data_IF_238855955961
#
_entry.id   IF_238855955961
#
_cell.length_a   1.000
_cell.length_b   1.000
_cell.length_c   1.000
_cell.angle_alpha   90.00
_cell.angle_beta   90.00
_cell.angle_gamma   90.00
#
_symmetry.space_group_name_H-M   'P 1'
#
loop_
_entity.id
_entity.type
_entity.pdbx_description
1 polymer ?
#
# COMPACT_ATOMS: atom_id res chain seq x y z
N UNK A 1 -61.10 4.29 -60.68
CA UNK A 1 -60.98 6.23 -60.86
C UNK A 1 -61.27 5.93 -58.86
N UNK A 2 -59.84 6.14 -58.32
CA UNK A 2 -58.95 7.06 -58.96
C UNK A 2 -58.60 8.05 -57.58
N UNK A 3 -57.13 7.77 -57.32
CA UNK A 3 -56.66 8.99 -56.19
C UNK A 3 -56.40 9.45 -54.96
N UNK A 4 -55.62 9.25 -53.90
CA UNK A 4 -54.64 9.47 -53.05
C UNK A 4 -55.50 10.80 -51.78
N UNK A 5 -55.06 9.29 -50.94
CA UNK A 5 -54.62 9.54 -49.40
C UNK A 5 -53.47 10.25 -50.03
N UNK A 6 -52.96 11.26 -49.50
CA UNK A 6 -51.38 11.45 -49.10
C UNK A 6 -51.22 11.95 -47.77
N UNK A 7 -51.10 10.54 -46.64
CA UNK A 7 -50.13 10.28 -45.74
C UNK A 7 -48.90 11.08 -45.66
N UNK A 8 -48.84 12.33 -45.14
CA UNK A 8 -47.12 12.81 -44.83
C UNK A 8 -47.08 12.16 -43.88
N UNK A 9 -46.36 10.44 -44.60
CA UNK A 9 -45.39 10.29 -43.30
C UNK A 9 -44.11 11.10 -43.45
N UNK A 10 -43.92 12.09 -42.02
CA UNK A 10 -42.54 12.51 -41.73
C UNK A 10 -41.65 11.41 -41.32
N UNK A 11 -41.24 10.92 -42.29
CA UNK A 11 -40.10 10.07 -42.31
C UNK A 11 -39.10 10.89 -41.42
N UNK A 12 -39.11 11.79 -40.19
CA UNK A 12 -37.37 11.96 -39.87
C UNK A 12 -36.98 10.77 -39.54
N UNK A 13 -35.90 10.53 -39.79
CA UNK A 13 -34.79 9.46 -39.80
C UNK A 13 -34.22 9.53 -38.63
N UNK A 14 -35.15 8.73 -37.92
CA UNK A 14 -34.54 8.31 -36.28
C UNK A 14 -33.69 7.26 -36.39
N UNK A 15 -32.34 7.67 -36.90
CA UNK A 15 -31.76 7.28 -36.60
C UNK A 15 -31.57 6.75 -35.10
N UNK A 16 -31.83 5.53 -34.95
CA UNK A 16 -32.08 5.03 -33.03
C UNK A 16 -30.89 4.44 -33.25
N UNK A 17 -29.86 5.96 -32.17
CA UNK A 17 -28.40 5.36 -31.69
C UNK A 17 -28.23 4.20 -30.86
N UNK A 18 -27.42 3.19 -31.60
CA UNK A 18 -26.76 2.18 -30.81
C UNK A 18 -25.32 2.23 -31.09
N UNK A 19 -24.97 2.91 -30.59
CA UNK A 19 -23.09 2.80 -29.70
C UNK A 19 -23.68 3.27 -28.79
N UNK A 20 -22.92 2.43 -27.87
CA UNK A 20 -23.25 2.84 -25.75
C UNK A 20 -21.56 2.93 -25.94
N UNK A 21 -21.17 4.26 -26.43
CA UNK A 21 -20.17 4.74 -25.66
C UNK A 21 -20.61 5.41 -24.14
N UNK A 22 -20.31 4.74 -23.03
CA UNK A 22 -20.43 5.61 -22.07
C UNK A 22 -19.87 6.90 -22.21
N UNK A 23 -20.68 8.06 -21.81
CA UNK A 23 -20.06 9.39 -22.22
C UNK A 23 -19.28 9.00 -21.00
N UNK A 24 -17.59 9.48 -21.59
CA UNK A 24 -16.56 10.22 -20.31
C UNK A 24 -16.99 10.64 -19.22
N UNK A 25 -16.96 10.55 -17.77
CA UNK A 25 -16.84 11.39 -17.08
C UNK A 25 -16.80 12.68 -17.39
N UNK A 26 -17.59 13.51 -16.61
CA UNK A 26 -17.50 15.39 -17.18
C UNK A 26 -15.70 15.52 -16.80
N UNK A 27 -14.56 15.94 -17.73
CA UNK A 27 -13.03 16.47 -17.35
C UNK A 27 -12.52 15.54 -16.99
N UNK A 28 -13.03 14.25 -18.11
CA UNK A 28 -12.16 13.22 -18.27
C UNK A 28 -11.89 13.60 -20.08
N UNK A 29 -10.28 12.92 -20.94
CA UNK A 29 -10.53 12.73 -22.52
C UNK A 29 -9.46 11.30 -22.43
N UNK A 30 -9.85 11.39 -23.72
CA UNK A 30 -9.00 10.07 -24.28
C UNK A 30 -10.37 9.22 -24.35
N UNK A 31 -9.24 7.39 -25.21
CA UNK A 31 -9.79 6.40 -25.60
C UNK A 31 -9.36 5.67 -24.80
N UNK A 32 -7.91 5.24 -25.46
CA UNK A 32 -7.59 4.09 -25.08
C UNK A 32 -6.51 4.58 -23.31
N UNK A 33 -6.37 5.50 -23.74
CA UNK A 33 -5.70 6.26 -22.41
C UNK A 33 -6.49 7.59 -22.10
N UNK A 34 -7.48 7.42 -20.84
CA UNK A 34 -8.37 8.14 -20.75
C UNK A 34 -7.74 9.09 -19.31
N UNK A 35 -7.55 10.46 -19.42
CA UNK A 35 -6.69 11.16 -18.60
C UNK A 35 -8.39 11.85 -17.73
N UNK A 36 -8.17 12.07 -16.92
CA UNK A 36 -9.26 12.53 -15.72
C UNK A 36 -8.90 13.58 -14.77
N UNK A 37 -9.27 15.01 -15.04
CA UNK A 37 -9.08 16.09 -14.33
C UNK A 37 -9.98 16.38 -12.89
N UNK A 38 -9.95 17.18 -12.14
CA UNK A 38 -10.81 17.37 -11.43
C UNK A 38 -11.89 16.95 -10.56
N UNK A 39 -11.71 15.14 -10.67
CA UNK A 39 -12.80 14.06 -10.37
C UNK A 39 -12.84 14.15 -8.04
N UNK A 40 -13.95 14.07 -7.75
CA UNK A 40 -14.38 13.91 -6.72
C UNK A 40 -14.67 12.75 -6.29
N UNK A 41 -14.98 11.81 -7.09
CA UNK A 41 -14.85 10.51 -7.48
C UNK A 41 -14.79 9.62 -8.69
N UNK A 42 -14.79 8.41 -8.66
CA UNK A 42 -15.00 7.29 -10.35
C UNK A 42 -15.26 6.43 -9.71
N UNK A 43 -16.26 6.54 -11.13
CA UNK A 43 -17.14 5.73 -11.36
C UNK A 43 -17.30 4.59 -12.29
N UNK A 44 -16.48 3.15 -12.68
CA UNK A 44 -15.93 2.55 -13.30
C UNK A 44 -16.71 2.56 -14.45
N UNK A 45 -17.95 2.70 -14.71
CA UNK A 45 -18.92 2.29 -15.35
C UNK A 45 -19.00 3.94 -16.67
N UNK A 46 -18.44 4.62 -16.29
CA UNK A 46 -18.48 5.75 -16.98
C UNK A 46 -17.33 5.43 -18.10
N UNK A 47 -16.76 4.39 -17.81
CA UNK A 47 -15.17 4.71 -18.59
C UNK A 47 -15.25 3.17 -19.75
N UNK A 48 -14.95 3.81 -20.95
CA UNK A 48 -15.31 2.16 -22.24
C UNK A 48 -14.39 1.09 -21.63
N UNK A 49 -15.27 -0.14 -22.71
CA UNK A 49 -13.97 -1.07 -22.04
C UNK A 49 -13.22 -1.41 -22.81
N UNK A 50 -12.63 -0.39 -23.46
CA UNK A 50 -11.34 -0.54 -24.39
C UNK A 50 -10.23 -0.19 -23.86
N UNK A 51 -10.72 0.58 -22.98
CA UNK A 51 -9.40 1.36 -22.15
C UNK A 51 -8.12 0.55 -21.46
N UNK A 52 -7.11 0.71 -21.82
CA UNK A 52 -5.96 0.35 -21.28
C UNK A 52 -5.00 1.24 -20.52
N UNK A 53 -5.21 2.64 -20.10
CA UNK A 53 -4.56 3.47 -19.71
C UNK A 53 -5.34 4.54 -19.08
N UNK A 54 -5.51 4.16 -17.17
CA UNK A 54 -6.58 5.20 -16.27
C UNK A 54 -5.62 6.43 -15.51
N UNK A 55 -5.34 7.71 -16.51
CA UNK A 55 -4.61 8.28 -15.52
C UNK A 55 -5.44 9.81 -14.64
N UNK A 56 -5.57 9.35 -13.57
CA UNK A 56 -6.38 10.68 -12.93
C UNK A 56 -5.29 11.68 -11.93
N UNK A 57 -5.63 12.63 -12.30
CA UNK A 57 -4.58 14.11 -12.57
C UNK A 57 -5.67 14.75 -11.62
N UNK A 58 -4.67 15.70 -10.88
CA UNK A 58 -5.58 17.07 -10.18
C UNK A 58 -6.70 16.66 -9.65
N UNK A 59 -7.31 15.98 -8.86
CA UNK A 59 -8.32 15.34 -8.53
C UNK A 59 -8.51 14.90 -6.66
N UNK A 60 -9.84 15.60 -6.30
CA UNK A 60 -9.76 15.44 -5.02
C UNK A 60 -10.32 14.35 -4.17
N UNK A 61 -9.84 13.36 -5.25
CA UNK A 61 -10.77 12.00 -4.32
C UNK A 61 -9.76 11.54 -3.28
N UNK A 62 -10.81 11.28 -1.83
CA UNK A 62 -9.49 10.63 -0.80
C UNK A 62 -9.50 10.02 -0.25
N UNK A 63 -10.47 8.78 -1.27
CA UNK A 63 -10.44 7.65 -0.65
C UNK A 63 -10.43 6.77 -2.08
N UNK A 64 -9.32 5.20 -1.96
CA UNK A 64 -9.27 4.28 -2.97
C UNK A 64 -10.05 3.00 -2.26
N UNK A 65 -11.06 2.93 -2.25
CA UNK A 65 -12.16 1.49 -1.66
C UNK A 65 -11.47 0.14 -2.48
N UNK A 66 -11.53 -0.76 -1.59
CA UNK A 66 -11.36 -2.29 -2.45
C UNK A 66 -12.43 -2.15 -3.55
N UNK A 67 -13.73 -1.80 -3.49
CA UNK A 67 -14.78 -2.01 -4.62
C UNK A 67 -14.08 -1.35 -5.74
N UNK A 68 -13.50 -0.60 -6.32
CA UNK A 68 -12.97 0.23 -7.27
C UNK A 68 -12.46 -0.47 -8.27
N UNK A 69 -11.35 -0.85 -8.01
CA UNK A 69 -10.37 -1.54 -8.66
C UNK A 69 -10.80 -2.70 -9.20
N UNK A 70 -11.64 -3.52 -7.95
CA UNK A 70 -12.25 -4.75 -8.51
C UNK A 70 -13.81 -4.14 -9.48
N UNK A 71 -14.06 -3.28 -9.36
CA UNK A 71 -14.91 -2.90 -10.73
C UNK A 71 -14.48 -2.68 -12.09
N UNK A 72 -13.07 -1.91 -11.96
CA UNK A 72 -12.81 -2.27 -12.97
C UNK A 72 -12.64 -3.26 -13.88
N UNK A 73 -11.94 -4.16 -12.65
CA UNK A 73 -11.38 -5.47 -13.66
C UNK A 73 -12.37 -5.75 -14.30
N UNK A 74 -14.38 -5.98 -13.93
CA UNK A 74 -15.33 -6.62 -14.81
C UNK A 74 -15.07 -5.28 -15.80
N UNK A 75 -15.50 -4.34 -15.79
CA UNK A 75 -15.96 -3.27 -16.68
C UNK A 75 -14.86 -2.84 -17.72
N UNK A 76 -13.50 -2.98 -17.63
CA UNK A 76 -12.41 -2.51 -18.45
C UNK A 76 -11.38 -3.50 -18.41
N UNK A 77 -11.95 -5.02 -19.07
CA UNK A 77 -11.22 -5.53 -19.01
C UNK A 77 -9.27 -5.26 -19.49
N UNK A 78 -9.06 -4.79 -20.24
CA UNK A 78 -8.28 -4.30 -21.04
C UNK A 78 -7.55 -3.34 -20.25
N UNK A 79 -7.66 -2.87 -18.97
CA UNK A 79 -6.61 -2.04 -18.49
C UNK A 79 -5.69 -2.33 -17.92
N UNK A 80 -4.14 -1.53 -18.27
CA UNK A 80 -3.13 -2.37 -17.57
C UNK A 80 -2.39 -1.55 -16.91
N UNK A 81 -2.80 0.07 -16.87
CA UNK A 81 -2.05 0.99 -16.03
C UNK A 81 -2.83 1.79 -15.41
N UNK A 82 -2.80 2.20 -14.05
CA UNK A 82 -3.79 3.24 -13.00
C UNK A 82 -2.31 3.74 -12.47
N UNK A 83 -2.99 4.83 -12.89
CA UNK A 83 -1.92 6.40 -12.84
C UNK A 83 -2.71 7.33 -11.67
N UNK A 84 -2.38 7.53 -10.98
CA UNK A 84 -2.57 8.78 -9.85
C UNK A 84 -1.55 10.08 -9.83
N UNK A 85 -1.85 11.14 -10.08
CA UNK A 85 -0.69 12.20 -10.04
C UNK A 85 -1.67 12.97 -9.73
N UNK A 86 -0.77 13.75 -8.26
CA UNK A 86 -1.43 15.34 -7.75
C UNK A 86 -2.56 15.58 -7.67
N UNK A 87 -3.02 14.61 -6.32
CA UNK A 87 -4.66 14.31 -6.22
C UNK A 87 -4.73 14.21 -4.73
N UNK A 88 -5.87 14.34 -4.24
CA UNK A 88 -5.74 14.74 -2.73
C UNK A 88 -6.08 13.07 -1.96
N UNK A 89 -5.70 11.93 -2.35
CA UNK A 89 -5.58 10.27 -1.83
C UNK A 89 -5.17 10.14 -0.52
N UNK A 90 -5.95 10.51 0.87
CA UNK A 90 -5.98 9.93 1.98
C UNK A 90 -5.07 8.42 2.35
N UNK A 91 -6.20 7.71 2.18
CA UNK A 91 -6.01 6.36 2.05
C UNK A 91 -6.14 5.42 0.79
N UNK A 92 -5.19 4.34 1.12
CA UNK A 92 -5.41 3.22 0.26
C UNK A 92 -5.87 2.30 1.21
N UNK A 93 -7.09 1.79 1.07
CA UNK A 93 -7.71 1.08 1.66
C UNK A 93 -7.26 -0.33 1.65
N UNK A 94 -7.49 -1.24 2.72
CA UNK A 94 -7.72 -2.81 2.47
C UNK A 94 -7.59 -3.47 1.31
N UNK A 95 -7.22 -4.55 0.45
CA UNK A 95 -7.59 -5.15 -0.12
C UNK A 95 -7.89 -4.18 -1.91
N UNK A 96 -7.15 -3.23 -1.34
CA UNK A 96 -7.86 -1.71 -2.53
C UNK A 96 -7.36 -2.38 -3.70
N UNK A 97 -5.91 -3.07 -3.74
CA UNK A 97 -5.41 -3.63 -5.33
C UNK A 97 -5.05 -5.38 -5.05
N UNK A 98 -5.92 -6.12 -3.96
CA UNK A 98 -6.23 -7.59 -4.05
C UNK A 98 -7.14 -7.65 -5.81
N UNK A 99 -6.50 -8.75 -5.64
CA UNK A 99 -7.05 -9.84 -6.97
C UNK A 99 -7.17 -8.91 -8.36
N UNK A 100 -6.27 -7.53 -8.61
CA UNK A 100 -6.20 -6.75 -9.73
C UNK A 100 -5.78 -8.10 -10.81
N UNK A 101 -6.27 -8.68 -11.40
CA UNK A 101 -5.42 -9.58 -12.25
C UNK A 101 -5.23 -9.06 -13.81
N UNK A 102 -6.18 -7.97 -14.11
CA UNK A 102 -5.43 -7.37 -15.74
C UNK A 102 -4.62 -5.99 -15.72
N UNK A 103 -4.03 -5.56 -14.48
CA UNK A 103 -3.38 -4.53 -14.43
C UNK A 103 -1.47 -5.00 -14.13
N UNK A 104 -1.05 -4.45 -14.75
CA UNK A 104 0.30 -4.53 -14.91
C UNK A 104 1.63 -3.70 -14.19
N UNK A 105 0.52 -2.13 -14.36
CA UNK A 105 1.25 -0.96 -13.75
C UNK A 105 0.57 0.06 -12.68
N UNK A 106 0.85 0.11 -11.28
CA UNK A 106 0.53 1.00 -10.27
C UNK A 106 1.67 2.19 -10.45
N UNK A 107 0.90 3.68 -10.57
CA UNK A 107 1.98 4.61 -10.60
C UNK A 107 1.18 6.01 -9.62
N UNK A 108 1.46 6.24 -8.94
CA UNK A 108 1.38 7.26 -7.86
C UNK A 108 2.44 8.23 -7.62
N UNK A 109 2.04 9.32 -8.08
CA UNK A 109 3.36 10.53 -8.27
C UNK A 109 2.50 11.74 -7.75
N UNK A 110 3.50 13.12 -7.07
CA UNK A 110 2.82 14.31 -6.52
C UNK A 110 1.91 13.84 -5.35
N UNK A 111 1.66 13.29 -4.83
CA UNK A 111 0.52 12.84 -4.02
C UNK A 111 0.61 12.76 -2.65
N UNK A 112 0.08 13.18 -1.13
CA UNK A 112 -0.21 13.21 -0.08
C UNK A 112 -1.04 11.69 0.54
N UNK A 113 -0.66 11.34 0.94
CA UNK A 113 -1.18 9.77 1.14
C UNK A 113 -1.37 9.87 3.33
N UNK A 114 -2.10 9.90 3.98
CA UNK A 114 -2.01 9.60 5.21
C UNK A 114 -1.57 8.05 5.45
N UNK A 115 -2.49 7.08 5.29
CA UNK A 115 -2.27 5.94 5.19
C UNK A 115 -2.48 4.79 4.13
N UNK A 116 -1.05 3.94 3.91
CA UNK A 116 -1.38 2.52 2.53
C UNK A 116 -1.90 1.81 4.23
N UNK A 117 -3.11 1.36 4.35
CA UNK A 117 -3.47 0.39 5.38
C UNK A 117 -2.98 -1.00 5.07
N UNK A 118 -3.20 -1.51 6.18
CA UNK A 118 -2.89 -3.11 6.06
C UNK A 118 -3.52 -3.86 5.10
N UNK A 119 -2.91 -4.95 4.26
CA UNK A 119 -2.83 -5.43 3.13
C UNK A 119 -3.69 -4.83 1.83
N UNK A 120 -3.40 -3.29 1.92
CA UNK A 120 -3.55 -2.28 1.06
C UNK A 120 -3.07 -2.98 -0.75
N UNK A 121 -2.37 -3.65 -0.61
CA UNK A 121 -1.67 -4.44 -1.77
C UNK A 121 -1.00 -5.93 -1.48
N UNK A 122 -2.47 -6.51 -1.63
CA UNK A 122 -2.43 -8.36 -1.22
C UNK A 122 -2.71 -8.72 -2.42
N UNK A 123 -2.09 -10.11 -2.27
CA UNK A 123 -2.00 -11.30 -3.42
C UNK A 123 -1.78 -10.45 -4.91
N UNK A 124 -1.13 -9.80 -4.73
CA UNK A 124 -0.85 -8.82 -6.30
C UNK A 124 -0.04 -9.92 -7.33
N UNK A 125 -0.23 -10.63 -8.16
CA UNK A 125 0.28 -10.88 -9.28
C UNK A 125 0.78 -10.93 -10.76
N UNK A 126 -0.21 -9.99 -11.32
CA UNK A 126 -0.12 -9.45 -12.31
C UNK A 126 0.60 -8.06 -12.84
N UNK A 127 0.53 -7.40 -11.85
CA UNK A 127 1.59 -6.47 -11.62
C UNK A 127 2.77 -6.58 -11.98
N UNK A 128 3.60 -5.83 -12.85
CA UNK A 128 5.42 -6.16 -12.91
C UNK A 128 5.69 -4.57 -12.68
N UNK A 129 4.88 -3.78 -12.47
CA UNK A 129 5.63 -2.46 -11.88
C UNK A 129 5.12 -1.83 -10.70
N UNK A 130 5.27 -1.07 -9.82
CA UNK A 130 5.00 -0.59 -8.61
C UNK A 130 5.85 0.78 -8.63
N UNK A 131 5.50 1.93 -8.50
CA UNK A 131 6.54 3.27 -8.37
C UNK A 131 5.29 4.61 -7.85
N UNK A 132 6.03 4.95 -6.51
CA UNK A 132 5.37 5.85 -5.65
C UNK A 132 6.91 6.85 -5.88
N UNK A 133 6.42 7.97 -6.69
CA UNK A 133 7.54 9.01 -7.00
C UNK A 133 7.19 10.51 -6.42
N UNK A 134 7.87 11.15 -5.70
CA UNK A 134 7.50 12.23 -4.67
C UNK A 134 6.22 12.36 -4.16
N UNK A 135 5.87 11.16 -3.14
CA UNK A 135 4.49 11.10 -2.49
C UNK A 135 5.20 11.14 -0.90
N UNK A 136 4.26 11.89 -0.45
CA UNK A 136 4.38 12.24 1.38
C UNK A 136 3.31 10.61 1.82
N UNK A 137 4.02 10.16 2.83
CA UNK A 137 3.06 9.29 3.26
C UNK A 137 3.33 9.63 4.45
N UNK A 138 2.10 9.19 5.52
CA UNK A 138 2.26 9.22 6.98
C UNK A 138 2.77 7.88 7.47
N UNK A 139 1.82 6.99 7.49
CA UNK A 139 1.96 5.63 7.90
C UNK A 139 1.90 4.60 6.56
N UNK A 140 3.16 3.78 6.50
CA UNK A 140 3.07 2.19 5.73
C UNK A 140 2.90 1.01 6.73
N UNK A 141 1.22 0.88 6.66
CA UNK A 141 0.88 -0.38 7.68
C UNK A 141 1.76 -1.66 7.96
N UNK A 142 1.40 -2.16 8.82
CA UNK A 142 1.96 -3.46 8.68
C UNK A 142 1.61 -4.01 7.97
N UNK A 143 2.14 -5.12 6.88
CA UNK A 143 1.35 -6.40 5.76
C UNK A 143 0.85 -5.25 4.84
N UNK A 144 1.36 -3.97 4.21
CA UNK A 144 0.62 -3.48 3.71
C UNK A 144 0.94 -3.80 2.09
N UNK A 145 2.09 -4.47 1.70
CA UNK A 145 2.49 -5.13 0.45
C UNK A 145 3.08 -6.80 1.31
N UNK A 146 1.80 -7.10 0.92
CA UNK A 146 1.93 -8.59 1.12
C UNK A 146 1.76 -9.81 0.10
N UNK A 147 2.14 -10.40 0.19
CA UNK A 147 2.31 -11.64 -1.45
C UNK A 147 2.37 -11.23 -2.40
N UNK A 148 3.14 -9.73 -2.62
CA UNK A 148 3.23 -9.18 -3.83
C UNK A 148 4.62 -10.02 -4.58
N UNK A 149 4.24 -10.76 -5.88
CA UNK A 149 4.82 -11.57 -6.55
C UNK A 149 4.82 -11.33 -7.90
N UNK A 150 6.04 -11.51 -8.59
CA UNK A 150 6.85 -11.29 -9.68
C UNK A 150 6.62 -9.69 -10.10
N UNK A 151 7.64 -8.99 -9.39
CA UNK A 151 7.27 -7.44 -9.71
C UNK A 151 8.78 -7.59 -10.50
N UNK A 152 8.68 -7.13 -11.67
CA UNK A 152 9.65 -6.47 -12.17
C UNK A 152 10.65 -5.25 -11.77
N UNK A 153 9.70 -4.38 -11.33
CA UNK A 153 10.28 -3.30 -10.74
C UNK A 153 9.35 -2.06 -9.79
N UNK A 154 9.86 -2.49 -8.78
CA UNK A 154 8.94 -1.66 -6.90
C UNK A 154 10.19 -0.76 -6.70
N UNK A 155 9.66 0.75 -6.72
CA UNK A 155 10.39 2.06 -7.06
C UNK A 155 9.63 3.10 -6.10
N UNK A 156 10.14 3.55 -4.93
CA UNK A 156 10.30 4.19 -4.09
C UNK A 156 11.03 5.85 -3.75
N UNK A 157 10.66 6.91 -5.05
CA UNK A 157 11.82 7.43 -5.10
C UNK A 157 11.12 8.93 -4.55
N UNK A 158 12.11 9.95 -4.09
CA UNK A 158 11.31 11.41 -2.74
C UNK A 158 10.67 10.92 -2.70
N UNK A 159 10.29 10.14 -1.85
CA UNK A 159 9.21 9.53 -0.65
C UNK A 159 9.75 10.06 0.56
N UNK A 160 8.57 10.89 1.33
CA UNK A 160 8.52 11.77 2.74
C UNK A 160 7.41 10.86 3.70
N UNK A 161 8.29 9.84 4.79
CA UNK A 161 7.30 9.07 5.05
C UNK A 161 7.75 9.18 6.53
N UNK A 162 6.63 9.22 7.46
CA UNK A 162 6.80 9.39 8.98
C UNK A 162 6.98 8.24 9.63
N UNK A 163 6.19 7.18 9.30
CA UNK A 163 6.21 5.76 9.64
C UNK A 163 6.13 4.02 9.07
N UNK A 164 7.07 3.54 8.78
CA UNK A 164 7.62 2.73 7.97
C UNK A 164 7.05 1.56 9.37
N UNK A 165 5.88 0.85 9.53
CA UNK A 165 5.80 -0.40 10.41
C UNK A 165 6.65 -1.77 10.14
N UNK A 166 6.63 -2.47 11.17
CA UNK A 166 7.20 -3.98 11.04
C UNK A 166 6.53 -4.90 10.17
N UNK A 167 7.27 -5.12 9.52
CA UNK A 167 6.22 -6.22 8.22
C UNK A 167 5.69 -6.02 7.00
N UNK A 168 6.09 -4.44 6.84
CA UNK A 168 5.10 -3.49 5.93
C UNK A 168 5.30 -4.36 4.23
N UNK A 169 6.75 -4.55 4.30
CA UNK A 169 7.07 -5.65 2.83
C UNK A 169 7.36 -6.68 3.24
N UNK A 170 6.38 -7.78 3.79
CA UNK A 170 6.50 -9.30 4.07
C UNK A 170 6.07 -10.11 2.59
N UNK A 171 6.73 -10.80 2.40
CA UNK A 171 6.59 -11.87 1.82
C UNK A 171 6.52 -11.29 -0.14
N UNK A 172 7.78 -10.53 -0.12
CA UNK A 172 7.96 -9.92 -1.60
C UNK A 172 8.94 -11.23 -2.50
N UNK A 173 8.12 -11.82 -3.02
CA UNK A 173 8.68 -12.50 -4.01
C UNK A 173 8.96 -12.40 -5.63
N UNK A 174 9.62 -12.88 -6.47
CA UNK A 174 10.29 -13.27 -7.33
C UNK A 174 10.31 -11.32 -8.19
N UNK A 175 11.06 -10.85 -7.18
CA UNK A 175 11.48 -9.27 -7.70
C UNK A 175 12.78 -9.11 -7.93
N UNK A 176 12.67 -8.47 -9.47
CA UNK A 176 13.83 -8.21 -9.87
C UNK A 176 14.28 -6.89 -9.66
N UNK A 177 13.83 -5.70 -9.29
CA UNK A 177 14.18 -4.85 -8.51
C UNK A 177 13.26 -4.04 -7.89
N UNK A 178 14.05 -3.46 -6.35
CA UNK A 178 13.42 -2.63 -5.53
C UNK A 178 14.38 -1.72 -5.18
N UNK A 179 14.26 -0.35 -5.97
CA UNK A 179 14.52 0.61 -5.19
C UNK A 179 13.79 1.82 -4.51
N UNK A 180 14.40 1.81 -3.21
CA UNK A 180 14.04 3.19 -2.45
C UNK A 180 15.36 4.38 -2.73
N UNK A 181 14.99 5.10 -3.06
CA UNK A 181 15.93 6.58 -3.30
C UNK A 181 15.30 8.24 -2.96
N UNK A 182 16.46 8.40 -2.63
CA UNK A 182 16.37 10.05 -2.54
C UNK A 182 15.00 10.55 -1.52
N UNK A 183 14.78 9.41 -0.45
CA UNK A 183 13.70 10.01 0.34
C UNK A 183 14.11 9.72 2.10
N UNK A 184 13.21 10.35 2.42
CA UNK A 184 13.29 10.86 3.88
C UNK A 184 11.98 9.66 4.70
N UNK A 185 12.78 9.28 5.51
CA UNK A 185 11.80 8.24 6.62
C UNK A 185 12.06 8.50 8.35
N UNK A 186 11.19 9.08 8.03
CA UNK A 186 11.35 9.48 10.13
C UNK A 186 11.27 8.08 10.91
N UNK A 187 10.48 7.23 10.85
CA UNK A 187 10.61 5.95 11.70
C UNK A 187 10.38 4.71 10.48
N UNK A 188 11.25 4.01 10.93
CA UNK A 188 11.66 2.70 9.72
C UNK A 188 11.51 1.49 11.37
N UNK A 189 10.50 1.24 11.35
CA UNK A 189 10.07 -0.30 12.57
C UNK A 189 11.37 -1.36 12.13
N UNK A 190 11.54 -2.34 13.07
CA UNK A 190 12.23 -3.27 12.68
C UNK A 190 11.75 -4.14 11.80
N UNK A 191 12.88 -5.11 11.01
CA UNK A 191 11.89 -6.20 10.39
C UNK A 191 11.01 -5.54 9.19
N UNK A 192 11.33 -4.14 8.31
CA UNK A 192 10.50 -3.82 7.66
C UNK A 192 10.15 -4.97 6.52
N UNK A 193 11.20 -5.47 6.09
CA UNK A 193 10.80 -6.48 5.27
C UNK A 193 10.94 -7.94 6.29
N UNK A 194 10.04 -8.54 6.47
CA UNK A 194 10.22 -9.94 6.61
C UNK A 194 9.54 -11.42 5.87
N UNK A 195 10.72 -12.27 6.22
CA UNK A 195 10.52 -13.06 5.10
C UNK A 195 11.12 -13.49 3.88
N UNK A 196 11.69 -14.60 3.56
CA UNK A 196 11.96 -14.64 1.72
C UNK A 196 11.35 -13.45 0.80
N UNK A 197 12.56 -13.12 0.79
CA UNK A 197 12.85 -11.75 -0.59
C UNK A 197 13.54 -12.55 -1.22
N UNK A 198 13.18 -12.97 -2.54
CA UNK A 198 13.47 -13.47 -3.70
C UNK A 198 13.96 -12.04 -4.65
N UNK A 199 14.81 -10.92 -4.22
CA UNK A 199 14.97 -9.70 -4.78
C UNK A 199 16.36 -9.98 -5.75
N UNK A 200 16.41 -9.85 -7.15
CA UNK A 200 17.70 -9.75 -7.83
C UNK A 200 18.59 -8.85 -7.97
N UNK A 201 17.94 -7.64 -7.26
CA UNK A 201 18.91 -6.03 -7.11
C UNK A 201 17.63 -5.26 -6.24
N UNK A 202 18.71 -5.24 -4.68
CA UNK A 202 17.92 -4.20 -3.78
C UNK A 202 18.79 -2.76 -3.82
N UNK A 203 17.98 -2.15 -4.03
CA UNK A 203 19.06 0.08 -4.02
C UNK A 203 18.39 0.43 -3.14
N UNK A 204 19.19 1.03 -2.55
CA UNK A 204 18.72 1.74 -1.17
C UNK A 204 19.67 2.85 -1.33
N UNK A 205 19.42 4.27 -1.82
CA UNK A 205 20.37 4.76 -2.14
C UNK A 205 20.18 6.97 -1.91
N UNK A 206 20.80 7.41 -1.62
CA UNK A 206 20.64 8.66 -0.89
C UNK A 206 19.36 8.89 -0.01
N UNK A 207 19.14 7.96 0.82
CA UNK A 207 17.98 8.39 2.38
C UNK A 207 18.76 9.05 3.33
N UNK A 208 17.68 9.76 3.93
CA UNK A 208 17.66 10.05 5.04
C UNK A 208 16.72 9.11 6.31
N UNK A 209 17.09 8.52 6.94
CA UNK A 209 16.29 7.25 7.52
C UNK A 209 16.64 7.68 9.40
N UNK A 210 15.81 8.12 9.62
CA UNK A 210 15.55 8.87 11.37
C UNK A 210 15.60 7.90 12.29
N UNK A 211 15.58 6.82 12.14
CA UNK A 211 15.64 5.62 13.04
C UNK A 211 16.78 4.63 12.96
N UNK A 212 17.18 3.47 13.89
CA UNK A 212 18.52 2.48 13.46
C UNK A 212 17.46 1.54 12.75
N UNK A 213 18.63 1.19 12.41
CA UNK A 213 18.03 -0.12 10.94
C UNK A 213 18.40 -1.17 11.83
N UNK A 214 17.39 -2.04 11.94
CA UNK A 214 17.26 -3.12 12.67
C UNK A 214 16.82 -4.59 12.06
N UNK A 215 17.23 -5.73 11.69
CA UNK A 215 16.85 -6.71 10.89
C UNK A 215 17.31 -6.86 9.34
N UNK A 216 18.18 -5.96 9.08
CA UNK A 216 18.54 -5.56 7.41
C UNK A 216 19.86 -6.15 7.40
N UNK A 217 20.40 -7.23 8.42
CA UNK A 217 21.66 -7.94 8.45
C UNK A 217 21.88 -8.92 7.40
N UNK A 218 20.90 -9.61 7.02
CA UNK A 218 20.28 -10.56 6.14
C UNK A 218 20.43 -10.02 4.58
N UNK A 219 20.35 -8.34 4.40
CA UNK A 219 20.21 -7.88 3.02
C UNK A 219 21.17 -7.09 2.69
N UNK A 220 22.34 -7.35 3.47
CA UNK A 220 23.47 -6.56 3.28
C UNK A 220 24.21 -8.03 2.22
N UNK A 221 23.93 -9.12 3.08
CA UNK A 221 24.39 -10.46 2.41
C UNK A 221 24.21 -10.80 0.69
N UNK A 222 23.27 -9.81 0.01
CA UNK A 222 22.77 -10.34 -1.06
C UNK A 222 22.86 -9.24 -1.90
N UNK A 223 23.70 -8.91 -2.87
CA UNK A 223 23.51 -7.85 -3.79
C UNK A 223 23.13 -6.52 -4.10
N UNK A 224 23.26 -5.85 -2.43
CA UNK A 224 22.60 -4.87 -1.92
C UNK A 224 23.15 -3.36 -2.44
N UNK A 225 22.76 -2.10 -3.00
CA UNK A 225 23.35 -1.55 -2.93
C UNK A 225 22.99 -0.49 -2.24
N UNK A 226 23.42 -0.39 -1.05
CA UNK A 226 23.33 0.70 0.11
C UNK A 226 24.21 1.81 0.09
N UNK A 227 23.73 2.84 -0.33
CA UNK A 227 24.80 3.98 -1.02
C UNK A 227 24.44 5.42 0.15
N UNK A 228 24.91 6.09 -0.02
CA UNK A 228 24.71 7.86 0.22
C UNK A 228 23.57 7.89 1.44
N UNK A 229 23.40 6.95 2.11
CA UNK A 229 22.12 7.11 3.05
C UNK A 229 22.85 7.67 4.56
N UNK A 230 21.83 8.48 5.33
CA UNK A 230 22.34 9.21 6.64
C UNK A 230 21.33 8.54 7.36
N UNK A 231 21.84 7.58 8.58
CA UNK A 231 20.58 6.81 9.54
C UNK A 231 20.88 7.08 10.91
N UNK A 232 20.30 6.44 11.84
CA UNK A 232 20.90 6.42 13.36
C UNK A 232 22.10 4.83 13.30
N UNK A 233 22.83 5.12 13.74
CA UNK A 233 24.05 4.21 13.95
C UNK A 233 23.63 3.32 15.38
N UNK A 234 23.52 1.89 14.93
CA UNK A 234 23.66 1.38 16.77
C UNK A 234 24.63 0.19 16.24
N UNK A 235 24.77 -0.87 17.34
CA UNK A 235 25.57 -1.69 17.37
C UNK A 235 25.86 -2.90 15.73
N UNK A 236 25.11 -3.25 15.86
CA UNK A 236 24.51 -4.04 14.69
C UNK A 236 24.95 -3.66 12.96
N UNK A 237 24.82 -2.06 13.17
CA UNK A 237 24.71 -1.64 12.05
C UNK A 237 26.04 -0.95 11.84
N UNK A 238 27.30 0.11 12.85
CA UNK A 238 28.43 0.27 13.28
C UNK A 238 29.66 -0.31 12.01
N UNK A 239 28.88 -2.19 12.25
CA UNK A 239 30.20 -2.53 11.40
C UNK A 239 30.38 -2.73 10.14
N UNK A 240 28.46 -2.86 9.55
CA UNK A 240 28.35 -3.21 8.12
C UNK A 240 27.80 -2.51 6.97
N UNK A 241 27.15 -1.50 8.29
CA UNK A 241 26.59 -0.39 6.60
C UNK A 241 27.23 1.10 6.64
N UNK A 242 28.27 1.13 7.12
CA UNK A 242 28.87 2.57 7.28
C UNK A 242 30.27 2.00 6.22
N UNK A 243 30.81 0.72 6.22
CA UNK A 243 31.65 0.48 5.38
C UNK A 243 31.70 0.59 3.72
N UNK A 244 30.52 0.71 3.60
CA UNK A 244 30.27 0.49 2.28
C UNK A 244 29.54 1.59 1.90
N UNK A 245 29.67 2.22 0.69
CA UNK A 245 29.00 3.32 -0.05
C UNK A 245 28.72 4.70 0.49
N UNK A 246 29.39 5.35 0.79
CA UNK A 246 29.74 6.90 1.35
C UNK A 246 28.80 6.89 2.63
N UNK A 247 27.95 5.98 3.49
CA UNK A 247 27.07 6.39 4.14
C UNK A 247 26.85 7.18 5.46
N UNK A 248 26.30 7.51 5.92
CA UNK A 248 26.75 8.96 7.28
C UNK A 248 25.99 8.60 8.24
N UNK A 249 26.45 8.17 9.93
CA UNK A 249 25.35 8.40 11.00
C UNK A 249 25.25 9.55 11.48
N UNK A 250 23.78 10.21 11.22
CA UNK A 250 23.40 11.33 12.00
C UNK A 250 23.67 11.44 13.32
N UNK A 251 23.36 10.04 13.78
CA UNK A 251 23.42 10.15 15.60
C UNK A 251 24.11 8.63 15.84
N UNK A 252 24.90 8.35 16.92
CA UNK A 252 25.17 7.53 17.57
C UNK A 252 24.29 6.66 19.01
N UNK A 253 23.53 5.71 19.34
CA UNK A 253 23.14 4.66 20.31
C UNK A 253 23.69 3.78 20.68
N UNK A 254 23.63 3.43 21.67
CA UNK A 254 24.53 2.59 22.18
C UNK A 254 23.44 1.06 22.41
N UNK A 255 22.00 0.80 22.63
CA UNK A 255 21.10 0.18 22.48
C UNK A 255 21.04 -0.85 21.07
N UNK A 256 21.13 -1.78 21.61
CA UNK A 256 21.24 -3.00 20.72
C UNK A 256 19.50 -3.45 19.72
N UNK A 257 19.40 -3.88 18.69
CA UNK A 257 18.32 -3.93 18.34
C UNK A 257 17.92 -5.20 19.51
N UNK A 258 16.43 -4.73 19.42
CA UNK A 258 15.52 -5.72 20.35
C UNK A 258 15.73 -6.96 19.35
N UNK A 259 15.05 -8.05 20.12
CA UNK A 259 14.76 -9.51 19.59
C UNK A 259 14.08 -9.47 18.04
N UNK A 260 14.18 -9.63 17.22
CA UNK A 260 13.52 -10.03 15.64
C UNK A 260 12.15 -10.83 16.17
N UNK A 261 10.87 -10.24 15.80
CA UNK A 261 9.98 -10.48 16.10
C UNK A 261 9.69 -12.14 14.70
N UNK A 262 8.91 -13.04 15.50
CA UNK A 262 8.68 -13.82 14.54
C UNK A 262 7.38 -13.81 14.33
N UNK A 263 7.61 -13.41 12.29
CA UNK A 263 6.44 -13.17 11.00
C UNK A 263 5.80 -14.23 11.08
N UNK A 264 6.02 -15.40 11.20
CA UNK A 264 5.11 -16.74 10.81
C UNK A 264 4.01 -16.78 11.65
N UNK A 265 3.50 -15.96 12.57
CA UNK A 265 2.29 -15.87 13.34
C UNK A 265 1.20 -14.98 12.83
N UNK A 266 1.97 -14.16 11.51
CA UNK A 266 1.64 -13.07 10.70
C UNK A 266 0.94 -13.36 9.61
N UNK A 267 1.02 -14.93 9.47
CA UNK A 267 0.67 -15.74 8.21
C UNK A 267 -0.69 -15.98 8.46
N UNK A 268 -1.43 -15.65 8.84
CA UNK A 268 -2.91 -15.81 9.45
C UNK A 268 -3.79 -14.95 8.65
N UNK A 269 -3.94 -15.42 7.25
CA UNK A 269 -5.14 -15.17 6.50
C UNK A 269 -5.99 -14.04 6.72
N UNK A 270 -5.91 -12.86 6.13
CA UNK A 270 -6.59 -11.82 5.56
C UNK A 270 -7.05 -12.26 4.21
N UNK A 271 -7.88 -12.78 4.26
CA UNK A 271 -8.70 -13.17 2.85
C UNK A 271 -9.52 -12.07 2.71
N UNK A 272 -9.00 -11.34 1.70
CA UNK A 272 -9.62 -10.36 0.28
C UNK A 272 -10.69 -10.40 -0.37
N UNK A 273 -11.20 -11.75 -0.51
CA UNK A 273 -12.34 -11.97 -1.16
C UNK A 273 -13.53 -12.23 0.00
N UNK A 274 -12.95 -12.51 1.60
CA UNK A 274 -14.42 -11.94 2.13
C UNK A 274 -14.44 -10.73 2.73
N UNK A 275 -13.66 -9.50 2.76
CA UNK A 275 -13.94 -8.67 3.41
C UNK A 275 -14.88 -7.88 2.02
N UNK A 276 -15.86 -6.74 2.88
CA UNK A 276 -17.26 -6.10 2.45
C UNK A 276 -16.90 -4.68 1.43
N UNK A 277 -17.77 -4.63 1.00
CA UNK A 277 -17.31 -3.56 -0.16
C UNK A 277 -17.05 -1.96 1.07
N UNK A 278 -17.78 -1.89 2.06
CA UNK A 278 -17.52 -0.77 3.25
C UNK A 278 -16.93 -0.58 4.58
N UNK A 279 -16.11 -1.75 4.69
CA UNK A 279 -15.39 -1.88 5.74
C UNK A 279 -13.86 -1.32 5.56
N UNK A 280 -13.85 -0.26 4.77
CA UNK A 280 -12.61 -0.02 4.36
C UNK A 280 -11.47 0.64 5.39
N UNK A 281 -12.37 1.17 6.52
CA UNK A 281 -11.72 2.05 7.40
C UNK A 281 -12.10 1.04 8.43
N UNK A 282 -10.93 -0.39 8.51
CA UNK A 282 -10.51 -0.84 9.93
C UNK A 282 -8.91 0.12 10.54
N UNK A 283 -9.29 0.88 10.84
CA UNK A 283 -7.93 1.45 11.68
C UNK A 283 -7.64 -0.15 12.56
N UNK A 284 -6.38 -0.13 12.37
CA UNK A 284 -5.53 -1.31 12.82
C UNK A 284 -6.32 -0.36 14.76
N UNK A 285 -6.85 -1.45 15.17
CA UNK A 285 -7.07 -1.07 16.94
C UNK A 285 -5.82 -1.24 17.54
N UNK A 286 -4.96 0.43 18.24
CA UNK A 286 -3.90 -0.38 18.43
C UNK A 286 -3.87 -1.05 19.83
N UNK A 287 -3.90 -2.16 19.82
CA UNK A 287 -3.92 -3.57 20.83
C UNK A 287 -3.08 -4.75 20.13
N UNK A 288 -1.62 -4.38 19.43
CA UNK A 288 -0.66 -5.21 19.64
C UNK A 288 0.71 -4.87 20.34
N UNK A 289 0.60 -5.38 21.65
CA UNK A 289 1.44 -5.59 22.92
C UNK A 289 2.94 -5.00 22.47
N UNK A 290 3.17 -4.00 21.99
CA UNK A 290 4.99 -3.49 21.63
C UNK A 290 4.56 -2.08 20.50
N UNK A 291 4.41 -1.28 21.48
CA UNK A 291 4.23 0.46 20.71
C UNK A 291 5.24 1.31 20.58
N UNK A 292 5.86 1.94 19.32
CA UNK A 292 6.86 2.81 19.44
C UNK A 292 6.70 4.13 19.78
N UNK A 293 7.33 4.81 20.76
CA UNK A 293 6.99 6.29 20.62
C UNK A 293 7.16 7.09 20.04
N UNK A 294 6.84 8.29 19.89
CA UNK A 294 6.98 9.83 18.95
C UNK A 294 8.49 9.92 18.64
N UNK A 295 9.19 9.29 19.89
CA UNK A 295 10.60 9.46 19.40
C UNK A 295 11.38 8.47 19.18
N UNK A 296 10.71 7.07 18.57
CA UNK A 296 11.11 6.39 18.18
C UNK A 296 11.78 5.14 18.73
N UNK A 297 11.13 5.11 20.44
CA UNK A 297 11.57 4.33 21.22
C UNK A 297 10.06 3.32 21.44
N UNK A 298 10.82 1.78 21.61
CA UNK A 298 10.27 0.66 21.59
C UNK A 298 9.96 0.24 23.22
N UNK A 299 8.88 -0.04 23.23
CA UNK A 299 8.29 -0.40 24.46
C UNK A 299 7.35 -1.94 24.47
N UNK A 300 7.26 -2.13 25.35
CA UNK A 300 6.56 -3.78 25.60
C UNK A 300 5.46 -3.50 26.49
N UNK A 301 4.06 -3.63 25.90
CA UNK A 301 2.86 -3.40 26.93
C UNK A 301 2.44 -4.59 26.77
N UNK A 302 1.95 -5.48 27.52
CA UNK A 302 1.67 -6.51 27.93
C UNK A 302 0.18 -6.60 28.31
N UNK A 303 -0.66 -6.61 27.47
CA UNK A 303 -1.90 -6.94 27.60
C UNK A 303 -2.55 -7.63 26.07
N UNK A 304 -2.44 -9.21 26.00
CA UNK A 304 -2.88 -10.54 25.62
C UNK A 304 -4.59 -10.45 26.66
N UNK A 305 -5.58 -10.48 25.54
CA UNK A 305 -6.89 -10.66 26.39
C UNK A 305 -8.10 -10.90 25.36
N UNK A 306 -8.82 -11.54 24.82
CA UNK A 306 -10.14 -12.13 24.34
C UNK A 306 -10.78 -11.05 23.37
N UNK A 307 -10.82 -11.82 22.23
CA UNK A 307 -12.45 -11.45 21.48
C UNK A 307 -13.22 -12.53 21.85
N UNK A 308 -14.23 -12.12 21.78
CA UNK A 308 -15.91 -12.97 22.04
C UNK A 308 -16.28 -13.21 23.61
N UNK A 309 -17.10 -12.19 23.37
CA UNK A 309 -18.29 -12.17 24.75
C UNK A 309 -19.32 -13.05 23.61
N UNK A 310 -19.19 -15.04 24.65
CA UNK A 310 -20.30 -15.66 24.39
C UNK A 310 -20.27 -16.21 25.99
N UNK A 311 -21.50 -15.66 26.45
CA UNK A 311 -22.04 -15.87 27.92
C UNK A 311 -21.58 -17.53 28.38
N UNK A 312 -21.17 -18.20 29.18
CA UNK A 312 -21.64 -18.38 30.47
C UNK A 312 -20.69 -18.43 31.58
N UNK A 313 -21.22 -18.09 33.17
CA UNK A 313 -21.01 -18.30 34.19
C UNK A 313 -19.45 -19.18 34.18
N UNK A 314 -18.91 -18.85 35.49
CA UNK A 314 -18.13 -19.26 36.72
C UNK A 314 -17.40 -18.75 37.64
N UNK A 315 -17.58 -18.53 38.52
CA UNK A 315 -16.55 -17.83 40.23
C UNK A 315 -15.85 -17.12 39.92
N UNK A 316 -16.11 -15.87 40.11
CA UNK A 316 -14.92 -14.69 41.00
C UNK A 316 -14.60 -15.60 42.03
N UNK A 317 -13.69 -15.55 42.55
CA UNK A 317 -12.87 -15.55 43.94
C UNK A 317 -11.45 -15.52 44.27
N UNK A 318 -10.83 -14.66 45.12
CA UNK A 318 -9.43 -14.54 45.87
C UNK A 318 -7.80 -15.30 45.45
N UNK A 319 -6.84 -13.97 45.13
CA UNK A 319 -6.14 -13.65 46.36
C UNK A 319 -5.33 -12.62 45.75
N UNK A 320 -5.74 -11.09 46.65
CA UNK A 320 -4.22 -10.26 46.73
C UNK A 320 -4.43 -10.13 48.53
N UNK A 321 -3.81 -10.67 48.87
CA UNK A 321 -3.06 -10.55 50.28
C UNK A 321 -2.61 -11.38 50.66
N UNK A 322 -1.19 -10.88 50.80
CA UNK A 322 -0.47 -11.34 52.32
C UNK A 322 0.84 -10.75 51.34
N UNK A 323 1.13 -9.85 52.49
CA UNK A 323 2.22 -9.36 53.06
C UNK A 323 2.32 -9.48 54.66
N UNK A 324 3.28 -10.03 54.91
CA UNK A 324 3.74 -10.08 56.51
C UNK A 324 3.40 -11.33 57.16
N UNK A 325 4.69 -12.07 57.60
CA UNK A 325 5.35 -13.10 58.58
C UNK A 325 5.11 -14.65 58.12
N UNK A 326 5.73 -15.40 57.92
CA UNK A 326 6.67 -15.53 59.04
C UNK A 326 8.20 -16.64 57.94
#
# INVERSE_FOLDING_TARGET
MGYHRFLLYVVTSLTIFQDIDGFLPAKCSGSDVVTCYNQTYINPKSFPASMVSLHVSASTIENLPHSLLRSFIQICPNLKTFKITSSAIKYIHSCSFSSVSNLSQILIQDTSINTIVQNAFSDIKSVQKIEFINVTIQEISKLAFHKVQNIDRFVMDRMRVESIRYASFAELENFKEFKLTNSNIQVMEQQPVANEMSISSLEISGNTINSQLCGLNSLFTSGLVFTNNSFICGPETETSALTLGNNRCISRVTQSCPPLKNTSMLIHSFDCQTVSPDEGIQPVSEEEVFGIDKKGKNFASSTLFDVGTAFWNVDIILAITLLNYI
#
